data_IF_401999284893
#
_entry.id   IF_401999284893
#
_cell.length_a   1.000
_cell.length_b   1.000
_cell.length_c   1.000
_cell.angle_alpha   90.00
_cell.angle_beta   90.00
_cell.angle_gamma   90.00
#
_symmetry.space_group_name_H-M   'P 1'
#
loop_
_entity.id
_entity.type
_entity.pdbx_description
1 polymer ?
#
# COMPACT_ATOMS: atom_id res chain seq x y z
N UNK A 1 14.45 -17.01 -11.55
CA UNK A 1 13.21 -15.29 -10.29
C UNK A 1 11.69 -14.95 -10.34
N UNK A 2 11.71 -15.08 -9.62
CA UNK A 2 10.12 -15.05 -9.59
C UNK A 2 10.14 -13.51 -9.02
N UNK A 3 9.11 -12.69 -9.31
CA UNK A 3 8.82 -11.32 -8.54
C UNK A 3 7.57 -11.04 -8.80
N UNK A 4 7.04 -10.68 -7.68
CA UNK A 4 5.50 -10.05 -7.61
C UNK A 4 5.59 -8.89 -8.23
N UNK A 5 4.52 -8.60 -8.75
CA UNK A 5 4.61 -6.91 -9.27
C UNK A 5 3.67 -6.42 -8.26
N UNK A 6 3.84 -5.32 -7.91
CA UNK A 6 3.43 -4.20 -7.43
C UNK A 6 2.21 -3.41 -7.87
N UNK A 7 1.12 -3.04 -7.40
CA UNK A 7 -0.13 -2.16 -8.26
C UNK A 7 0.30 -1.21 -8.43
N UNK A 8 0.28 -1.14 -10.03
CA UNK A 8 0.04 0.26 -11.20
C UNK A 8 1.71 0.31 -11.31
N UNK A 9 2.84 -0.94 -11.39
CA UNK A 9 3.79 -1.40 -12.39
C UNK A 9 3.57 -1.21 -13.68
N UNK A 10 3.85 -0.32 -14.45
CA UNK A 10 3.83 -0.48 -16.02
C UNK A 10 5.25 -1.01 -16.51
N UNK A 11 6.38 -1.15 -16.19
CA UNK A 11 7.53 -1.49 -16.52
C UNK A 11 8.46 -1.45 -15.33
N UNK A 12 8.77 -3.13 -15.82
CA UNK A 12 10.21 -3.55 -14.85
C UNK A 12 11.84 -3.29 -15.49
N UNK A 13 12.20 -2.90 -14.16
CA UNK A 13 14.14 -3.18 -15.70
C UNK A 13 15.10 -3.44 -14.11
N UNK A 14 15.91 -3.93 -14.86
CA UNK A 14 16.84 -5.28 -14.44
C UNK A 14 18.57 -4.98 -15.02
N UNK A 15 19.10 -3.79 -14.91
CA UNK A 15 20.65 -3.24 -15.06
C UNK A 15 20.18 -2.43 -16.54
N UNK A 16 20.28 -2.83 -17.40
CA UNK A 16 20.15 -2.61 -18.82
C UNK A 16 18.69 -2.99 -19.44
N UNK A 17 18.30 -3.77 -19.05
CA UNK A 17 17.02 -4.66 -19.75
C UNK A 17 15.51 -3.95 -19.16
N UNK A 18 14.74 -3.51 -19.73
CA UNK A 18 13.60 -3.09 -19.55
C UNK A 18 12.41 -3.27 -20.34
N UNK A 19 11.47 -3.78 -19.40
CA UNK A 19 10.18 -4.79 -19.80
C UNK A 19 8.61 -4.70 -19.69
N UNK A 20 7.63 -4.43 -20.59
CA UNK A 20 6.50 -3.98 -20.29
C UNK A 20 5.73 -5.18 -19.24
N UNK A 21 5.54 -4.71 -17.73
CA UNK A 21 4.82 -5.72 -16.78
C UNK A 21 3.48 -5.65 -17.78
N UNK A 22 3.03 -7.00 -17.54
CA UNK A 22 1.61 -7.46 -18.29
C UNK A 22 0.83 -8.40 -17.31
N UNK A 23 1.70 -8.55 -15.95
CA UNK A 23 0.48 -9.34 -15.08
C UNK A 23 1.09 -9.27 -13.76
N UNK A 24 0.32 -9.70 -12.69
CA UNK A 24 0.81 -9.66 -11.20
C UNK A 24 2.00 -10.38 -10.98
N UNK A 25 2.84 -11.17 -11.69
CA UNK A 25 4.15 -11.61 -11.28
C UNK A 25 4.84 -11.76 -13.01
N UNK A 26 5.97 -11.77 -12.60
CA UNK A 26 7.09 -11.80 -13.98
C UNK A 26 8.52 -12.72 -13.18
N UNK A 27 8.35 -13.27 -14.76
CA UNK A 27 9.55 -14.51 -14.28
C UNK A 27 10.84 -14.58 -15.10
N UNK A 28 11.78 -13.77 -14.41
CA UNK A 28 13.00 -13.96 -15.09
C UNK A 28 14.07 -15.21 -15.12
N UNK A 29 14.59 -14.96 -16.20
CA UNK A 29 15.13 -16.27 -16.11
C UNK A 29 16.92 -16.07 -16.41
N UNK A 30 17.44 -15.93 -15.95
CA UNK A 30 19.24 -14.94 -15.45
C UNK A 30 19.97 -16.12 -15.54
N UNK A 31 21.11 -16.33 -16.95
CA UNK A 31 21.62 -17.20 -16.55
C UNK A 31 22.86 -16.86 -15.80
N UNK A 32 23.17 -17.75 -14.91
CA UNK A 32 23.94 -17.99 -14.12
C UNK A 32 25.42 -18.64 -14.50
N UNK A 33 26.57 -17.25 -13.86
CA UNK A 33 28.07 -17.91 -14.33
C UNK A 33 28.60 -17.95 -12.93
N UNK A 34 29.78 -19.21 -12.74
CA UNK A 34 30.35 -19.08 -11.57
C UNK A 34 31.06 -17.82 -10.99
N UNK A 35 31.18 -17.48 -10.01
CA UNK A 35 32.06 -16.51 -9.59
C UNK A 35 31.19 -15.36 -9.97
N UNK A 36 30.38 -14.67 -10.53
CA UNK A 36 29.76 -13.34 -10.78
C UNK A 36 28.58 -13.66 -10.36
N UNK A 37 27.93 -12.58 -9.89
CA UNK A 37 26.92 -11.76 -9.48
C UNK A 37 25.76 -12.41 -10.63
N UNK A 38 24.65 -12.52 -10.29
CA UNK A 38 23.35 -13.31 -11.09
C UNK A 38 22.96 -11.82 -12.05
N UNK A 39 22.48 -10.95 -10.81
CA UNK A 39 22.40 -9.20 -11.25
C UNK A 39 23.17 -8.41 -10.90
N UNK A 40 23.50 -7.33 -11.51
CA UNK A 40 24.45 -6.14 -11.21
C UNK A 40 23.81 -5.01 -9.74
N UNK A 41 22.50 -5.10 -10.25
CA UNK A 41 21.79 -4.26 -9.30
C UNK A 41 20.33 -4.78 -8.90
N UNK A 42 19.49 -3.93 -8.36
CA UNK A 42 18.15 -4.38 -7.91
C UNK A 42 17.22 -3.97 -8.90
N UNK A 43 16.03 -5.08 -9.00
CA UNK A 43 15.37 -5.16 -10.22
C UNK A 43 14.32 -3.87 -9.35
N UNK A 44 13.73 -2.87 -10.67
CA UNK A 44 12.98 -2.00 -9.95
C UNK A 44 11.83 -1.51 -11.25
N UNK A 45 11.11 -1.21 -10.76
CA UNK A 45 9.88 -0.72 -11.28
C UNK A 45 9.17 0.71 -11.63
N UNK A 46 9.19 1.05 -12.91
CA UNK A 46 8.11 2.15 -13.01
C UNK A 46 6.61 1.75 -12.37
N UNK A 47 6.26 2.95 -11.48
CA UNK A 47 4.56 2.74 -11.08
C UNK A 47 3.76 4.24 -11.48
N UNK A 48 2.79 4.17 -12.24
CA UNK A 48 1.81 5.17 -12.10
C UNK A 48 1.04 4.52 -11.30
N UNK A 49 -0.18 4.96 -11.42
CA UNK A 49 -1.37 4.79 -10.28
C UNK A 49 -2.10 3.60 -10.43
N UNK A 50 -1.89 3.47 -9.08
CA UNK A 50 -2.14 1.65 -9.41
C UNK A 50 -3.65 1.20 -8.87
N UNK A 51 -4.73 0.20 -9.08
CA UNK A 51 -5.59 0.10 -8.60
C UNK A 51 -5.57 -1.06 -7.52
N UNK A 52 -5.94 -1.30 -6.09
CA UNK A 52 -5.45 -2.08 -5.16
C UNK A 52 -6.69 -2.56 -4.17
N UNK A 53 -7.10 -3.41 -3.87
CA UNK A 53 -8.48 -4.16 -2.59
C UNK A 53 -7.80 -3.31 -1.88
N UNK A 54 -8.96 -3.70 -0.78
CA UNK A 54 -8.99 -3.23 0.68
C UNK A 54 -8.27 -4.48 0.89
N UNK A 55 -7.33 -4.57 2.36
CA UNK A 55 -6.69 -5.80 2.56
C UNK A 55 -5.00 -5.51 2.89
N UNK A 56 -5.06 -6.66 2.82
CA UNK A 56 -3.38 -6.87 3.54
C UNK A 56 -2.06 -6.65 1.59
N UNK A 57 -1.09 -6.10 2.42
CA UNK A 57 -0.09 -5.17 1.25
C UNK A 57 0.58 -6.33 1.13
N UNK A 58 1.09 -7.63 1.06
CA UNK A 58 2.07 -8.28 0.72
C UNK A 58 1.25 -9.31 0.39
N UNK A 59 -0.08 -9.44 0.23
CA UNK A 59 -0.73 -10.12 -1.01
C UNK A 59 -1.13 -9.91 -1.93
N UNK A 60 -0.59 -8.41 -2.13
CA UNK A 60 -1.16 -7.39 -3.32
C UNK A 60 -0.06 -6.78 -4.06
N UNK A 61 1.58 -7.92 -3.74
CA UNK A 61 2.89 -7.44 -4.17
C UNK A 61 3.76 -6.31 -3.50
N UNK A 62 3.11 -6.08 -2.05
CA UNK A 62 3.87 -5.20 -1.56
C UNK A 62 4.93 -5.77 -0.03
N UNK A 63 5.11 -7.37 -0.48
CA UNK A 63 5.68 -8.08 0.98
C UNK A 63 6.80 -7.12 1.59
N UNK A 64 7.45 -6.72 0.74
CA UNK A 64 8.69 -6.37 1.87
C UNK A 64 8.35 -4.76 1.54
N UNK A 65 7.04 -3.50 1.36
CA UNK A 65 6.81 -2.24 1.45
C UNK A 65 6.87 -2.25 2.60
N UNK A 66 7.67 -1.14 2.93
CA UNK A 66 7.33 -0.35 4.23
C UNK A 66 7.70 1.29 3.82
N UNK A 67 6.63 1.66 4.14
CA UNK A 67 6.12 3.31 4.05
C UNK A 67 4.59 3.62 4.26
N UNK A 68 4.18 4.33 2.91
CA UNK A 68 2.77 4.81 3.20
C UNK A 68 1.93 4.29 1.61
N UNK A 69 1.29 3.89 1.86
CA UNK A 69 -0.72 3.65 0.52
C UNK A 69 -1.16 4.53 0.79
N UNK A 70 -1.75 5.90 0.01
CA UNK A 70 -2.49 6.73 -0.43
C UNK A 70 -4.05 5.69 -1.14
N UNK A 71 -5.36 5.80 -0.97
CA UNK A 71 -5.97 5.89 -1.21
C UNK A 71 -6.70 6.43 -1.61
N UNK A 72 -7.64 6.73 -3.04
CA UNK A 72 -8.31 7.86 -3.09
C UNK A 72 -9.49 7.66 -3.89
N UNK A 73 -10.67 8.14 -3.52
CA UNK A 73 -11.90 7.68 -4.10
C UNK A 73 -13.07 9.19 -3.96
N UNK A 74 -13.30 9.42 -5.30
CA UNK A 74 -14.31 10.82 -5.54
C UNK A 74 -15.57 10.06 -4.73
N UNK A 75 -16.11 10.78 -3.40
CA UNK A 75 -17.53 10.24 -3.09
C UNK A 75 -18.04 11.58 -2.89
N UNK A 76 -18.74 11.87 -2.69
CA UNK A 76 -20.18 13.40 -2.69
C UNK A 76 -20.13 13.05 -0.89
N UNK A 77 -19.81 13.96 -0.01
CA UNK A 77 -20.24 14.14 1.40
C UNK A 77 -20.63 15.50 1.14
N UNK A 78 -22.01 15.30 1.46
CA UNK A 78 -23.28 16.88 0.78
C UNK A 78 -23.22 17.80 2.69
N UNK A 79 -22.38 16.96 3.67
CA UNK A 79 -21.77 17.63 4.75
C UNK A 79 -21.43 17.44 5.88
N UNK A 80 -21.84 17.14 7.21
CA UNK A 80 -20.86 16.12 8.39
C UNK A 80 -21.43 15.27 7.94
N UNK A 81 -20.16 14.15 8.40
CA UNK A 81 -20.25 12.78 8.14
C UNK A 81 -19.11 12.18 9.00
N UNK A 82 -19.22 10.61 9.76
CA UNK A 82 -18.78 9.90 10.03
C UNK A 82 -18.37 8.89 9.24
N UNK A 83 -16.86 8.73 9.12
CA UNK A 83 -16.16 7.73 8.57
C UNK A 83 -15.34 6.82 9.60
N UNK A 84 -15.76 5.14 9.32
CA UNK A 84 -15.42 4.63 9.80
C UNK A 84 -14.18 3.79 8.93
N UNK A 85 -12.96 3.51 9.31
CA UNK A 85 -12.18 2.73 8.36
C UNK A 85 -11.91 1.30 8.45
N UNK A 86 -13.06 0.66 9.62
CA UNK A 86 -12.95 -0.26 10.20
C UNK A 86 -11.36 -0.90 10.43
N UNK A 87 -11.15 -2.02 10.02
CA UNK A 87 -9.71 -2.85 10.83
C UNK A 87 -8.25 -1.95 9.71
N UNK A 88 -7.48 -1.74 10.53
CA UNK A 88 -6.40 -0.85 9.76
C UNK A 88 -5.43 -1.60 10.61
N UNK A 89 -3.91 -1.76 9.57
CA UNK A 89 -2.67 -2.18 10.33
C UNK A 89 -1.73 -1.29 9.83
N UNK A 90 -1.67 -0.10 10.84
CA UNK A 90 -0.72 0.74 11.17
C UNK A 90 -1.36 2.40 11.01
N UNK A 91 -0.81 3.33 10.57
CA UNK A 91 -1.46 4.71 11.44
C UNK A 91 -2.20 5.07 10.22
N UNK A 92 -3.39 5.70 10.40
CA UNK A 92 -3.97 6.11 8.98
C UNK A 92 -4.47 7.76 9.31
N UNK A 93 -4.24 8.49 8.39
CA UNK A 93 -4.60 10.04 8.05
C UNK A 93 -5.61 10.20 6.90
N UNK A 94 -7.09 11.04 7.34
CA UNK A 94 -7.89 10.76 6.35
C UNK A 94 -8.00 12.56 5.68
N UNK A 95 -7.82 12.64 4.30
CA UNK A 95 -8.17 13.66 3.72
C UNK A 95 -9.49 14.21 3.29
N UNK A 96 -10.06 15.03 2.88
CA UNK A 96 -10.97 15.27 1.97
C UNK A 96 -10.79 16.93 1.46
N UNK A 97 -10.82 16.52 -0.15
CA UNK A 97 -10.50 18.16 -0.65
C UNK A 97 -9.13 18.16 -0.68
N UNK A 98 -8.18 17.49 -0.54
CA UNK A 98 -6.90 17.59 -0.31
C UNK A 98 -6.88 17.81 1.89
N UNK A 99 -7.47 18.41 2.28
CA UNK A 99 -8.01 18.79 3.82
C UNK A 99 -7.93 18.04 4.87
N UNK A 100 -6.50 17.47 5.49
CA UNK A 100 -6.75 16.51 6.96
C UNK A 100 -8.20 16.36 7.98
N UNK A 101 -8.76 15.69 7.97
CA UNK A 101 -9.64 15.43 8.92
C UNK A 101 -9.11 15.06 10.02
N UNK A 102 -7.90 14.34 10.32
CA UNK A 102 -6.87 14.14 11.57
C UNK A 102 -6.05 12.80 11.22
N UNK A 103 -5.61 12.39 12.19
CA UNK A 103 -4.66 11.09 12.61
C UNK A 103 -5.60 10.21 13.63
N UNK A 104 -5.03 8.70 12.85
CA UNK A 104 -5.06 7.60 14.24
C UNK A 104 -4.19 6.81 13.50
N UNK A 105 -3.39 6.57 15.15
CA UNK A 105 -2.34 5.61 15.41
C UNK A 105 -2.87 4.20 15.53
N UNK A 106 -4.46 4.15 16.53
CA UNK A 106 -4.75 2.90 17.07
C UNK A 106 -6.26 2.92 16.91
N UNK A 107 -6.93 1.52 16.87
CA UNK A 107 -8.05 1.86 17.12
C UNK A 107 -8.89 2.32 18.11
N UNK A 108 -10.11 2.73 17.53
CA UNK A 108 -10.69 2.92 17.14
C UNK A 108 -10.45 3.96 15.48
N UNK A 109 -10.45 3.83 14.63
CA UNK A 109 -9.85 4.15 12.60
C UNK A 109 -11.57 4.95 12.47
N UNK A 110 -12.28 5.95 13.58
CA UNK A 110 -13.16 6.68 12.82
C UNK A 110 -12.66 7.92 13.33
N UNK A 111 -13.29 9.07 12.18
CA UNK A 111 -13.19 10.05 11.44
C UNK A 111 -14.54 10.93 11.42
N UNK A 112 -14.59 12.18 11.70
CA UNK A 112 -15.23 13.37 11.43
C UNK A 112 -14.99 13.99 9.97
N UNK A 113 -15.84 14.06 9.16
CA UNK A 113 -15.55 14.47 8.19
C UNK A 113 -16.20 15.88 8.00
N UNK A 114 -15.63 16.65 7.24
CA UNK A 114 -16.68 17.96 6.31
C UNK A 114 -16.76 17.55 5.40
N UNK A 115 -17.70 18.39 4.87
CA UNK A 115 -18.48 18.31 3.20
C UNK A 115 -16.96 18.47 2.38
N UNK A 116 -17.29 17.33 0.88
CA UNK A 116 -16.58 17.61 0.09
C UNK A 116 -16.76 16.42 -0.93
N UNK A 117 -15.60 16.24 -2.20
CA UNK A 117 -16.10 14.96 -2.77
C UNK A 117 -14.88 14.34 -3.04
N UNK A 118 -13.08 14.64 -2.84
CA UNK A 118 -11.96 13.38 -2.76
C UNK A 118 -11.80 13.15 -1.53
N UNK A 119 -12.15 12.00 -1.51
CA UNK A 119 -11.59 11.15 -0.62
C UNK A 119 -9.98 10.97 -0.51
N UNK A 120 -9.33 11.26 0.42
CA UNK A 120 -8.01 10.22 1.09
C UNK A 120 -7.70 9.47 1.85
N UNK A 121 -6.95 8.30 1.72
CA UNK A 121 -6.40 7.63 3.15
C UNK A 121 -5.07 7.46 3.10
N UNK A 122 -4.50 8.28 3.63
CA UNK A 122 -3.19 7.82 3.99
C UNK A 122 -2.99 6.57 5.13
N UNK A 123 -2.81 5.42 4.27
CA UNK A 123 -1.93 4.68 5.43
C UNK A 123 -0.46 4.38 5.65
N UNK A 124 0.14 3.92 6.91
CA UNK A 124 1.96 4.20 6.84
C UNK A 124 1.59 2.92 7.90
N UNK A 125 2.51 2.08 6.84
CA UNK A 125 2.67 0.36 7.60
C UNK A 125 3.89 0.92 8.47
N UNK A 126 4.83 -0.47 8.79
CA UNK A 126 6.01 -0.16 10.09
C UNK A 126 7.14 -0.62 8.71
N UNK A 127 8.52 -0.71 9.77
CA UNK A 127 9.52 -1.08 9.10
C UNK A 127 9.45 -2.82 9.13
N UNK A 128 8.71 -3.99 9.95
CA UNK A 128 8.64 -4.97 9.95
C UNK A 128 8.87 -5.59 8.31
N UNK A 129 8.08 -5.41 7.79
CA UNK A 129 7.99 -6.00 5.89
C UNK A 129 9.61 -5.98 5.17
N UNK A 130 9.90 -4.63 5.33
CA UNK A 130 11.42 -4.30 4.79
C UNK A 130 12.11 -5.32 5.82
N UNK A 131 12.21 -5.65 6.88
CA UNK A 131 13.53 -5.80 8.05
C UNK A 131 13.06 -7.35 7.70
N UNK A 132 12.46 -7.88 7.52
CA UNK A 132 12.09 -9.67 7.14
C UNK A 132 12.81 -9.79 5.70
N UNK A 133 12.54 -8.64 4.73
CA UNK A 133 13.56 -9.28 3.69
C UNK A 133 14.78 -8.72 3.19
N UNK A 134 14.96 -7.51 4.28
CA UNK A 134 16.53 -7.35 3.97
C UNK A 134 17.68 -7.68 4.99
N UNK A 135 16.95 -8.67 6.11
CA UNK A 135 17.74 -8.73 7.14
C UNK A 135 17.21 -10.61 7.41
N UNK A 136 18.38 -11.15 7.84
CA UNK A 136 18.02 -12.59 7.95
C UNK A 136 17.75 -12.69 9.46
N UNK A 137 17.19 -12.01 10.53
CA UNK A 137 16.65 -11.76 11.45
C UNK A 137 15.30 -12.41 12.43
N UNK A 138 15.66 -13.04 13.37
CA UNK A 138 14.62 -13.93 14.46
C UNK A 138 13.81 -12.67 15.20
N UNK A 139 13.93 -11.26 14.48
CA UNK A 139 13.01 -10.47 15.69
C UNK A 139 11.73 -9.90 14.75
N UNK A 140 11.63 -10.69 13.65
CA UNK A 140 10.42 -10.11 12.59
C UNK A 140 9.15 -11.25 13.27
N UNK A 141 8.69 -11.31 14.27
CA UNK A 141 7.61 -12.40 14.26
C UNK A 141 6.18 -12.36 13.50
N UNK A 142 5.31 -13.24 13.40
CA UNK A 142 4.44 -13.51 12.86
C UNK A 142 3.49 -12.47 13.79
N UNK A 143 2.80 -11.73 12.22
CA UNK A 143 1.81 -10.72 12.19
C UNK A 143 2.30 -9.21 12.06
N UNK A 144 4.02 -9.19 12.19
CA UNK A 144 4.47 -7.72 11.97
C UNK A 144 4.64 -7.41 10.73
N UNK A 145 4.69 -8.52 9.84
CA UNK A 145 4.53 -8.08 8.10
C UNK A 145 3.27 -7.37 8.36
N UNK A 146 1.93 -7.60 8.74
CA UNK A 146 0.82 -7.34 7.92
C UNK A 146 0.49 -5.76 8.12
N UNK A 147 0.53 -5.73 6.53
CA UNK A 147 -0.25 -3.75 7.18
C UNK A 147 -1.08 -3.61 6.30
N UNK A 148 -1.66 -2.35 6.24
CA UNK A 148 -2.83 -2.25 4.99
C UNK A 148 -4.55 -1.47 5.85
N UNK A 149 -4.96 -1.27 4.32
CA UNK A 149 -6.47 -0.97 4.82
C UNK A 149 -7.49 -1.92 4.73
N UNK A 150 -7.93 -2.81 5.80
CA UNK A 150 -8.65 -3.66 5.61
C UNK A 150 -10.05 -3.95 5.35
N UNK A 151 -10.44 -2.24 6.00
CA UNK A 151 -11.69 -2.06 6.23
C UNK A 151 -13.07 -2.91 7.05
N UNK A 152 -14.00 -3.44 6.89
CA UNK A 152 -15.09 -2.26 5.91
C UNK A 152 -14.74 -0.95 6.46
N UNK A 153 -15.05 0.02 5.02
CA UNK A 153 -14.70 1.50 4.62
C UNK A 153 -15.89 1.56 4.95
N UNK A 154 -16.62 2.47 5.57
CA UNK A 154 -18.31 2.87 6.23
C UNK A 154 -18.58 4.45 5.97
N UNK A 155 -19.31 5.40 5.87
CA UNK A 155 -19.45 6.68 5.11
C UNK A 155 -20.90 6.68 6.31
N UNK A 156 -21.46 7.16 6.84
CA UNK A 156 -22.49 7.48 7.87
C UNK A 156 -22.79 8.67 7.78
N UNK A 157 -23.91 9.42 7.08
CA UNK A 157 -24.25 11.17 6.79
C UNK A 157 -24.95 11.42 8.63
N UNK A 158 -24.76 12.58 8.74
CA UNK A 158 -25.63 12.98 10.07
C UNK A 158 -27.08 13.23 9.25
N UNK A 159 -28.03 13.17 9.62
CA UNK A 159 -29.68 13.22 9.77
C UNK A 159 -29.18 14.94 9.48
N UNK A 160 -29.65 15.99 8.51
CA UNK A 160 -29.84 17.04 8.48
C UNK A 160 -31.32 17.35 9.02
N UNK A 161 -31.62 17.83 10.53
CA UNK A 161 -32.57 18.22 10.56
C UNK A 161 -32.89 19.19 9.83
#
# INVERSE_FOLDING_TARGET
>A
LVVDVPPGAERLSVGAIDVPVTGPRVELRLPAVPGHPVLDGPITFTCGPGRMRLGDWESQGLSGFSGGVRYHKTVPIPGKAHLDLGRVRGTAEVFVDGRSQGVRVCSPYTFDLEAGGELEILVLGTLGPWMAEASPTHFVVEGQRVSGLFGPVQIRHSLVE
#
